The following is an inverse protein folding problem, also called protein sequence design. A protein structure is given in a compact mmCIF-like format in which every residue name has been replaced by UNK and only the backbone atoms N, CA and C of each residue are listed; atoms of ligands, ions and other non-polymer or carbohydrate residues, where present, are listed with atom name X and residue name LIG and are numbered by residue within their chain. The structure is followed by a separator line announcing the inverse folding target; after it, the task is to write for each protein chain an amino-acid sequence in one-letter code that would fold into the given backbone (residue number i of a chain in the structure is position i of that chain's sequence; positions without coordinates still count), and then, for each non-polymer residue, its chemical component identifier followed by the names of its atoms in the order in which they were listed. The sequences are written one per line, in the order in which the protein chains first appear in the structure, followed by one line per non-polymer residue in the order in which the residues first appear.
data_IF_404973910887
#
_entry.id   IF_404973910887
#
_cell.length_a   1.000
_cell.length_b   1.000
_cell.length_c   1.000
_cell.angle_alpha   90.00
_cell.angle_beta   90.00
_cell.angle_gamma   90.00
#
_symmetry.space_group_name_H-M   'P 1'
#
loop_
_entity.id
_entity.type
_entity.pdbx_description
1 polymer ?
#
# COMPACT_ATOMS: atom_id res chain seq x y z
N UNK A 1 -11.87 1.03 33.78
CA UNK A 1 -12.67 0.12 32.95
C UNK A 1 -13.04 0.75 31.96
N UNK A 2 -13.79 1.96 31.41
CA UNK A 2 -14.65 2.45 30.29
C UNK A 2 -13.35 2.62 29.47
N UNK A 3 -12.07 2.63 29.71
CA UNK A 3 -11.25 2.93 28.04
C UNK A 3 -11.44 1.19 27.56
N UNK A 4 -11.14 0.29 27.95
CA UNK A 4 -11.76 -1.21 27.07
C UNK A 4 -12.74 -1.48 26.31
N UNK A 5 -13.77 -0.25 26.75
CA UNK A 5 -15.16 -0.17 25.95
C UNK A 5 -15.50 0.74 25.34
N UNK A 6 -14.00 1.51 25.01
CA UNK A 6 -14.03 2.00 23.84
C UNK A 6 -12.65 1.64 22.71
N UNK A 7 -11.73 1.09 23.19
CA UNK A 7 -11.03 0.41 22.12
C UNK A 7 -11.56 -0.20 21.37
N UNK A 8 -10.98 -1.43 20.30
CA UNK A 8 -11.81 -1.43 18.83
C UNK A 8 -11.11 -3.37 19.21
N UNK A 9 -12.50 -3.82 18.82
CA UNK A 9 -11.96 -5.09 18.89
C UNK A 9 -10.83 -6.00 18.79
N UNK A 10 -10.07 -5.57 17.14
CA UNK A 10 -8.53 -6.10 17.14
C UNK A 10 -7.46 -5.68 18.29
N UNK A 11 -7.57 -4.66 18.63
CA UNK A 11 -6.94 -4.04 20.01
C UNK A 11 -7.27 -5.15 20.74
N UNK A 12 -8.36 -5.12 21.41
CA UNK A 12 -8.73 -6.20 22.42
C UNK A 12 -8.00 -7.13 22.21
N UNK A 13 -8.14 -7.78 21.15
CA UNK A 13 -7.83 -9.41 20.82
C UNK A 13 -6.38 -9.74 21.00
N UNK A 14 -5.42 -8.31 20.75
CA UNK A 14 -4.04 -8.66 20.91
C UNK A 14 -3.79 -8.63 22.09
N UNK A 15 -4.45 -7.50 22.88
CA UNK A 15 -4.33 -6.97 24.63
C UNK A 15 -4.84 -8.32 25.39
N UNK A 16 -5.06 -9.26 25.27
CA UNK A 16 -5.94 -10.41 25.75
C UNK A 16 -4.86 -11.38 25.42
N UNK A 17 -3.84 -11.79 23.77
CA UNK A 17 -3.00 -12.31 24.19
C UNK A 17 -1.59 -11.80 24.72
N UNK A 18 -1.38 -10.58 24.66
CA UNK A 18 -0.31 -10.27 26.14
C UNK A 18 -0.61 -10.36 27.04
N UNK A 19 -1.96 -10.40 27.65
CA UNK A 19 -2.01 -10.36 29.11
C UNK A 19 -2.25 -12.85 29.89
N UNK A 20 -2.20 -13.34 28.37
CA UNK A 20 -2.41 -14.79 28.70
C UNK A 20 -2.98 -15.23 28.29
N UNK A 21 -4.60 -14.69 27.95
CA UNK A 21 -5.78 -14.74 27.77
C UNK A 21 -6.04 -15.65 26.13
N UNK A 22 -6.34 -17.00 26.09
CA UNK A 22 -6.99 -17.37 25.08
C UNK A 22 -8.18 -16.51 24.47
N UNK A 23 -7.75 -16.19 23.30
CA UNK A 23 -8.82 -15.24 22.51
C UNK A 23 -9.04 -15.75 21.23
N UNK A 24 -10.23 -16.18 20.43
CA UNK A 24 -10.63 -16.31 19.50
C UNK A 24 -11.18 -15.73 18.68
N UNK A 25 -10.85 -15.61 17.32
CA UNK A 25 -11.50 -14.03 16.41
C UNK A 25 -12.72 -14.26 16.34
N UNK A 26 -13.63 -15.40 16.81
CA UNK A 26 -15.08 -15.11 16.62
C UNK A 26 -15.35 -14.34 18.01
N UNK A 27 -14.97 -14.36 19.10
CA UNK A 27 -15.56 -13.62 19.99
C UNK A 27 -16.48 -12.76 19.58
N UNK A 28 -17.11 -12.62 21.37
CA UNK A 28 -17.89 -11.20 21.05
C UNK A 28 -17.08 -10.22 21.55
N UNK A 29 -17.44 -9.17 21.55
CA UNK A 29 -16.87 -7.79 22.09
C UNK A 29 -16.85 -7.83 23.69
N UNK A 30 -17.56 -8.44 24.10
CA UNK A 30 -18.52 -7.64 25.30
C UNK A 30 -17.85 -9.08 26.13
N UNK A 31 -17.72 -10.30 25.80
CA UNK A 31 -16.99 -11.65 26.56
C UNK A 31 -15.35 -11.38 26.32
N UNK A 32 -14.70 -10.79 24.76
CA UNK A 32 -13.65 -10.12 25.45
C UNK A 32 -12.90 -9.22 26.38
N UNK A 33 -13.91 -8.57 26.50
CA UNK A 33 -13.68 -7.18 27.29
C UNK A 33 -13.46 -8.59 29.33
N UNK A 34 -14.90 -9.17 29.27
CA UNK A 34 -14.99 -10.02 30.36
C UNK A 34 -13.30 -10.71 30.83
N UNK A 35 -13.22 -11.26 29.80
CA UNK A 35 -11.88 -12.28 30.06
C UNK A 35 -10.91 -11.48 29.98
N UNK A 36 -10.55 -10.36 29.57
CA UNK A 36 -9.61 -9.56 30.32
C UNK A 36 -9.55 -8.84 31.74
N UNK A 37 -10.77 -8.70 32.21
CA UNK A 37 -11.05 -8.12 33.14
C UNK A 37 -11.35 -9.10 34.19
N UNK A 38 -11.70 -10.56 33.83
CA UNK A 38 -11.22 -11.37 34.73
C UNK A 38 -9.99 -12.45 34.59
N UNK A 39 -8.90 -11.95 34.25
CA UNK A 39 -7.66 -12.09 33.89
C UNK A 39 -6.84 -12.12 35.39
N UNK A 40 -6.18 -12.98 35.63
CA UNK A 40 -5.25 -13.06 37.29
C UNK A 40 -4.15 -11.77 36.91
N UNK A 41 -4.06 -11.57 35.52
CA UNK A 41 -2.87 -10.50 35.24
C UNK A 41 -3.20 -9.02 35.06
N UNK A 42 -4.97 -9.00 35.70
CA UNK A 42 -5.00 -7.67 35.11
C UNK A 42 -5.19 -6.70 35.94
N UNK A 43 -4.34 -6.12 35.92
CA UNK A 43 -3.81 -4.32 36.34
C UNK A 43 -4.27 -3.16 35.81
N UNK A 44 -5.19 -2.31 36.15
CA UNK A 44 -5.33 -1.03 35.77
C UNK A 44 -4.90 -0.28 34.83
N UNK A 45 -3.64 0.00 35.12
CA UNK A 45 -2.90 1.20 34.70
C UNK A 45 -1.66 0.18 33.55
N UNK A 46 -1.44 -1.49 33.91
CA UNK A 46 -0.51 -2.00 33.20
C UNK A 46 -1.29 -1.97 31.75
N UNK A 47 -2.71 -2.53 32.19
CA UNK A 47 -3.46 -2.84 30.80
C UNK A 47 -3.85 -1.61 29.87
N UNK A 48 -4.33 -0.22 30.82
CA UNK A 48 -3.95 0.88 29.84
C UNK A 48 -2.71 1.12 28.96
N UNK A 49 -1.95 1.20 29.35
CA UNK A 49 -0.47 1.18 29.30
C UNK A 49 0.18 -0.22 27.83
N UNK A 50 -0.25 -0.49 27.98
CA UNK A 50 -0.46 -1.87 27.36
C UNK A 50 -1.39 -1.77 26.19
N UNK A 51 -2.88 -1.56 26.77
CA UNK A 51 -3.20 -0.99 25.28
C UNK A 51 -3.18 0.01 24.67
N UNK A 52 -2.58 1.09 25.00
CA UNK A 52 -1.99 2.48 24.30
C UNK A 52 -0.97 2.04 23.47
N UNK A 53 -0.29 0.63 23.74
CA UNK A 53 1.00 0.49 23.30
C UNK A 53 0.45 -0.01 21.92
N UNK A 54 -0.62 -1.43 22.19
CA UNK A 54 -1.01 -2.03 21.06
C UNK A 54 -1.75 -0.84 19.80
N UNK A 55 -2.40 0.27 20.57
CA UNK A 55 -3.16 1.45 19.43
C UNK A 55 -1.82 1.88 19.33
N UNK A 56 -0.92 2.29 19.31
CA UNK A 56 0.31 3.16 18.54
C UNK A 56 0.80 2.27 17.65
N UNK A 57 1.20 1.07 18.15
CA UNK A 57 1.53 0.03 17.09
C UNK A 57 0.93 -0.11 15.88
N UNK A 58 -0.13 0.02 15.97
CA UNK A 58 -0.88 0.11 14.63
C UNK A 58 -1.10 1.30 14.15
N UNK A 59 -0.99 2.32 14.41
CA UNK A 59 -1.42 3.48 13.78
C UNK A 59 -0.21 3.98 12.86
N UNK A 60 1.27 3.46 13.90
CA UNK A 60 2.46 3.18 13.14
C UNK A 60 2.86 2.96 11.83
N UNK A 61 2.55 1.14 11.77
CA UNK A 61 2.62 0.62 11.07
C UNK A 61 1.56 0.55 9.83
N UNK A 62 0.44 1.49 10.19
CA UNK A 62 -0.28 1.83 9.34
C UNK A 62 0.05 3.34 8.23
N UNK A 63 0.77 4.12 9.07
CA UNK A 63 1.39 5.33 8.60
C UNK A 63 2.65 4.81 7.50
N UNK A 64 3.54 3.71 8.29
CA UNK A 64 4.59 3.44 7.73
C UNK A 64 4.57 2.84 6.45
N UNK A 65 3.19 1.91 6.35
CA UNK A 65 2.88 1.55 4.97
C UNK A 65 1.93 2.49 3.81
N UNK A 66 1.54 3.55 4.24
CA UNK A 66 1.03 4.93 3.46
C UNK A 66 2.59 5.21 2.75
N UNK A 67 3.52 5.69 4.15
CA UNK A 67 4.75 6.23 3.57
C UNK A 67 5.50 5.01 2.22
N UNK A 68 5.34 4.16 2.57
CA UNK A 68 6.04 3.10 1.86
C UNK A 68 5.40 3.30 0.51
N UNK A 69 4.13 3.20 0.25
CA UNK A 69 3.50 3.57 -0.80
C UNK A 69 3.55 5.01 -1.64
N UNK A 70 3.55 6.05 -1.02
CA UNK A 70 4.04 7.44 -1.37
C UNK A 70 5.31 7.37 -2.03
N UNK A 71 6.31 7.19 -1.08
CA UNK A 71 7.53 6.99 -1.72
C UNK A 71 7.93 6.55 -3.45
N UNK A 72 6.94 5.02 -3.15
CA UNK A 72 7.25 3.86 -4.19
C UNK A 72 6.56 4.81 -5.50
N UNK A 73 5.50 5.32 -5.64
CA UNK A 73 4.78 5.98 -6.72
C UNK A 73 5.82 7.44 -7.08
N UNK A 74 6.81 7.71 -5.66
CA UNK A 74 7.28 8.94 -6.17
C UNK A 74 8.66 8.26 -7.07
N UNK A 75 8.96 7.70 -6.24
CA UNK A 75 10.50 6.90 -7.20
C UNK A 75 10.11 6.50 -8.88
N UNK A 76 8.69 5.80 -9.01
CA UNK A 76 8.61 5.32 -10.15
C UNK A 76 7.98 6.85 -11.09
N UNK A 77 7.68 7.54 -10.34
CA UNK A 77 7.35 9.11 -11.52
C UNK A 77 8.91 9.70 -11.72
N UNK A 78 9.83 9.63 -10.64
CA UNK A 78 10.99 10.24 -11.27
C UNK A 78 11.84 9.80 -11.93
N UNK A 79 11.55 7.84 -12.25
CA UNK A 79 11.79 7.17 -13.27
C UNK A 79 11.36 7.55 -14.37
N UNK A 80 9.99 7.40 -14.41
CA UNK A 80 9.43 7.83 -15.95
C UNK A 80 9.73 9.59 -16.34
N UNK A 81 10.30 10.33 -15.43
CA UNK A 81 10.31 11.69 -15.90
C UNK A 81 12.12 11.42 -16.55
N UNK A 82 12.78 11.10 -16.00
CA UNK A 82 13.82 10.53 -16.36
C UNK A 82 14.01 9.73 -17.44
N UNK A 83 13.16 8.83 -17.35
CA UNK A 83 13.36 8.41 -19.10
C UNK A 83 12.60 9.39 -20.34
N UNK A 84 11.77 9.81 -20.11
CA UNK A 84 11.37 11.13 -20.91
C UNK A 84 12.20 12.17 -20.91
N UNK A 85 13.40 12.43 -20.19
CA UNK A 85 14.46 13.55 -20.14
C UNK A 85 15.38 12.92 -21.38
N UNK A 86 15.34 11.49 -20.87
CA UNK A 86 16.86 10.70 -21.65
C UNK A 86 16.55 10.44 -23.54
N UNK A 87 15.09 10.61 -23.47
CA UNK A 87 14.15 10.04 -25.07
C UNK A 87 14.42 11.38 -25.54
N UNK A 88 13.97 12.96 -25.23
CA UNK A 88 13.97 14.32 -25.51
C UNK A 88 15.53 14.95 -25.87
N UNK A 89 16.82 14.06 -24.82
CA UNK A 89 17.76 14.31 -25.59
C UNK A 89 18.03 14.01 -26.53
N UNK A 90 17.59 12.86 -26.51
CA UNK A 90 18.35 11.75 -27.77
C UNK A 90 17.40 12.58 -29.17
N UNK A 91 16.29 12.75 -29.12
CA UNK A 91 16.13 13.22 -30.31
C UNK A 91 16.27 14.40 -30.41
N UNK A 92 16.05 15.41 -29.33
CA UNK A 92 17.05 16.96 -29.65
C UNK A 92 18.50 16.61 -30.56
N UNK A 93 19.73 15.61 -29.74
CA UNK A 93 20.78 15.09 -30.50
C UNK A 93 20.60 14.73 -32.15
N UNK A 94 19.71 14.29 -32.47
CA UNK A 94 18.94 13.90 -33.61
C UNK A 94 18.81 14.69 -34.79
N UNK A 95 18.23 15.70 -33.91
CA UNK A 95 17.91 17.27 -34.65
C UNK A 95 18.82 17.64 -35.25
N UNK A 96 19.98 17.87 -33.96
CA UNK A 96 20.81 18.45 -34.10
C UNK A 96 22.36 17.99 -34.90
N UNK A 97 22.52 16.91 -35.46
CA UNK A 97 22.85 16.49 -35.87
C UNK A 97 22.87 16.05 -37.21
N UNK A 98 21.14 16.36 -37.66
CA UNK A 98 20.95 16.15 -38.90
C UNK A 98 21.15 17.30 -39.96
N UNK A 99 22.15 18.13 -40.16
CA UNK A 99 22.25 18.67 -41.33
C UNK A 99 23.20 17.89 -42.18
N UNK A 100 23.44 16.36 -42.27
CA UNK A 100 23.94 15.17 -42.54
C UNK A 100 23.51 14.01 -42.26
N UNK A 101 22.65 13.08 -41.84
CA UNK A 101 22.13 11.90 -41.30
C UNK A 101 21.04 10.78 -42.03
N UNK A 102 20.85 10.47 -43.24
CA UNK A 102 19.26 10.39 -43.47
C UNK A 102 18.53 9.70 -42.50
N UNK A 103 17.67 10.13 -42.32
CA UNK A 103 16.86 9.49 -41.40
C UNK A 103 15.96 8.07 -41.90
N UNK A 104 16.25 6.92 -41.42
CA UNK A 104 14.81 5.78 -42.27
C UNK A 104 13.81 5.95 -41.96
N UNK A 105 13.52 6.50 -42.93
CA UNK A 105 11.72 6.70 -42.88
C UNK A 105 10.83 5.37 -42.27
N UNK A 106 10.84 5.66 -40.99
CA UNK A 106 9.76 4.92 -40.43
C UNK A 106 8.61 4.91 -40.67
N UNK A 107 7.94 4.62 -41.70
CA UNK A 107 6.71 4.85 -42.16
C UNK A 107 5.75 3.70 -41.68
N UNK A 108 4.78 5.12 -40.36
CA UNK A 108 4.10 4.07 -39.54
C UNK A 108 3.06 3.45 -39.74
N UNK A 109 2.75 3.66 -41.15
CA UNK A 109 1.66 3.17 -42.20
C UNK A 109 1.98 1.66 -42.66
N UNK A 110 3.18 1.30 -42.29
CA UNK A 110 3.35 0.20 -42.33
C UNK A 110 3.22 -0.88 -41.19
N UNK A 111 3.48 -0.30 -39.93
CA UNK A 111 3.48 -0.62 -38.61
C UNK A 111 2.57 -0.75 -38.16
N UNK A 112 1.41 -0.04 -38.81
CA UNK A 112 -0.26 -0.33 -38.07
C UNK A 112 -0.53 -1.60 -38.95
N UNK A 113 -1.17 -2.45 -37.57
CA UNK A 113 -2.00 -3.61 -38.25
C UNK A 113 -2.80 -3.45 -39.10
N UNK A 114 -3.25 -3.65 -40.65
CA UNK A 114 -4.34 -3.39 -40.79
C UNK A 114 -5.20 -4.13 -40.42
N UNK A 115 -6.68 -2.83 -40.03
CA UNK A 115 -7.52 -3.68 -39.48
C UNK A 115 -8.29 -3.80 -40.60
N UNK A 116 -8.60 -5.04 -40.97
CA UNK A 116 -9.20 -5.70 -42.16
C UNK A 116 -10.58 -5.86 -40.98
N UNK A 117 -11.64 -5.28 -41.41
CA UNK A 117 -12.74 -5.45 -41.02
C UNK A 117 -14.06 -6.29 -41.39
N UNK A 118 -13.47 -7.03 -42.01
CA UNK A 118 -14.11 -7.94 -43.14
C UNK A 118 -14.16 -9.34 -42.52
N UNK A 119 -13.13 -9.58 -41.27
CA UNK A 119 -13.12 -10.75 -40.72
C UNK A 119 -13.05 -10.60 -39.10
N UNK A 120 -13.95 -9.45 -38.71
CA UNK A 120 -14.38 -9.09 -37.54
C UNK A 120 -15.97 -9.79 -37.03
N UNK A 121 -15.44 -11.39 -37.45
CA UNK A 121 -16.72 -12.15 -37.10
C UNK A 121 -16.41 -12.39 -35.37
N UNK A 122 -16.64 -10.97 -35.08
CA UNK A 122 -17.42 -11.62 -33.24
C UNK A 122 -18.51 -12.34 -33.32
N UNK A 123 -18.26 -13.93 -33.29
CA UNK A 123 -19.12 -15.05 -33.18
C UNK A 123 -18.82 -15.25 -31.51
#
# INVERSE_FOLDING_TARGET
MAFLRKARKEDLIILGRELGVEVFPDIKRIYLINLILASTNYEIEIVRELLNTVISQRTEEAEERKSELESEERRKREEREFELEKLKLQNESFISAGSGFSRPKIDFLSVIPKFDQVNNDIS
#
